data_IF_895302768354
#
_entry.id   IF_895302768354
#
_cell.length_a   1.000
_cell.length_b   1.000
_cell.length_c   1.000
_cell.angle_alpha   90.00
_cell.angle_beta   90.00
_cell.angle_gamma   90.00
#
_symmetry.space_group_name_H-M   'P 1'
#
loop_
_entity.id
_entity.type
_entity.pdbx_description
1 polymer ?
#
# COMPACT_ATOMS: atom_id res chain seq x y z
N UNK A 1 -19.40 8.95 3.83
CA UNK A 1 -18.51 8.66 5.00
C UNK A 1 -18.05 10.58 5.24
N UNK A 2 -17.94 10.27 7.11
CA UNK A 2 -17.06 11.22 7.50
C UNK A 2 -15.65 11.71 7.43
N UNK A 3 -15.58 13.09 7.66
CA UNK A 3 -13.94 13.60 7.18
C UNK A 3 -12.70 12.78 8.27
N UNK A 4 -12.88 12.14 9.60
CA UNK A 4 -12.10 11.69 9.98
C UNK A 4 -11.79 10.18 9.40
N UNK A 5 -13.03 9.27 9.33
CA UNK A 5 -13.10 8.22 8.24
C UNK A 5 -12.30 7.99 7.15
N UNK A 6 -12.61 9.38 6.19
CA UNK A 6 -11.63 9.50 5.12
C UNK A 6 -10.47 9.91 5.45
N UNK A 7 -9.86 10.58 6.15
CA UNK A 7 -8.26 11.23 6.96
C UNK A 7 -7.47 9.40 7.53
N UNK A 8 -8.49 8.90 7.70
CA UNK A 8 -7.72 7.34 8.62
C UNK A 8 -7.92 6.54 7.52
N UNK A 9 -8.39 6.33 6.50
CA UNK A 9 -8.47 5.45 5.50
C UNK A 9 -7.36 5.88 3.97
N UNK A 10 -6.95 7.32 4.16
CA UNK A 10 -6.26 7.70 3.50
C UNK A 10 -4.78 7.69 4.33
N UNK A 11 -4.23 7.83 5.60
CA UNK A 11 -3.25 7.21 6.16
C UNK A 11 -2.65 6.23 5.69
N UNK A 12 -4.18 4.95 6.01
CA UNK A 12 -3.98 3.51 5.60
C UNK A 12 -3.33 3.46 4.38
N UNK A 13 -3.66 4.19 3.30
CA UNK A 13 -3.55 4.01 2.04
C UNK A 13 -2.30 4.41 1.60
N UNK A 14 -1.81 5.61 2.27
CA UNK A 14 -0.49 6.06 2.19
C UNK A 14 0.47 5.15 2.70
N UNK A 15 0.44 4.12 4.01
CA UNK A 15 1.07 3.50 4.54
C UNK A 15 1.90 2.19 3.99
N UNK A 16 1.37 1.90 2.58
CA UNK A 16 2.04 0.23 2.24
C UNK A 16 3.21 1.44 0.93
N UNK A 17 3.01 2.83 0.56
CA UNK A 17 3.89 3.52 -0.17
C UNK A 17 5.45 3.63 0.62
N UNK A 18 4.92 4.38 1.96
CA UNK A 18 5.73 4.74 2.86
C UNK A 18 6.78 3.17 2.98
N UNK A 19 6.15 2.04 3.44
CA UNK A 19 6.88 1.12 3.55
C UNK A 19 7.67 0.72 2.56
N UNK A 20 7.05 0.62 1.03
CA UNK A 20 8.02 0.35 0.18
C UNK A 20 8.85 0.93 -0.03
N UNK A 21 9.01 2.56 0.12
CA UNK A 21 10.42 2.66 0.26
C UNK A 21 11.39 2.79 1.15
N UNK A 22 11.24 2.50 2.62
CA UNK A 22 11.29 2.20 3.65
C UNK A 22 12.10 0.44 3.56
N UNK A 23 11.53 -0.36 2.86
CA UNK A 23 11.80 -1.66 2.21
C UNK A 23 12.96 -1.64 1.53
N UNK A 24 12.86 -0.92 0.34
CA UNK A 24 13.68 -0.57 -0.84
C UNK A 24 14.98 -0.14 -0.29
N UNK A 25 14.79 0.70 0.71
CA UNK A 25 16.03 1.57 0.97
C UNK A 25 16.95 0.38 1.86
N UNK A 26 16.43 -0.69 2.50
CA UNK A 26 17.02 -1.37 3.84
C UNK A 26 17.48 -2.46 2.27
N UNK A 27 16.68 -2.78 1.90
CA UNK A 27 17.02 -3.92 0.74
C UNK A 27 18.48 -3.28 0.26
N UNK A 28 18.93 -1.82 -0.45
CA UNK A 28 19.53 -1.33 -1.37
C UNK A 28 20.54 -1.47 -0.28
N UNK A 29 20.78 -0.91 0.70
CA UNK A 29 21.84 -1.18 1.76
C UNK A 29 22.48 -2.37 2.04
N UNK A 30 21.59 -3.25 1.95
CA UNK A 30 22.22 -3.86 2.58
C UNK A 30 22.80 -4.99 1.38
N UNK A 31 22.51 -4.93 0.11
CA UNK A 31 23.23 -5.32 -1.37
C UNK A 31 24.76 -4.43 -1.10
N UNK A 32 24.72 -2.71 -0.99
CA UNK A 32 25.92 -2.62 -0.91
C UNK A 32 27.35 -2.48 0.24
N UNK A 33 26.17 -2.93 0.82
CA UNK A 33 27.39 -3.41 2.61
C UNK A 33 27.98 -5.04 2.27
N UNK A 34 27.20 -6.08 1.29
CA UNK A 34 27.47 -7.07 0.85
C UNK A 34 29.00 -6.64 0.00
N UNK A 35 28.85 -5.78 -1.24
CA UNK A 35 29.82 -5.30 -2.06
C UNK A 35 31.50 -5.20 -1.43
N UNK A 36 30.85 -3.98 -0.43
CA UNK A 36 32.01 -3.35 0.74
C UNK A 36 32.81 -4.73 1.37
N UNK A 37 31.94 -5.78 1.81
CA UNK A 37 32.33 -7.04 2.72
C UNK A 37 33.04 -8.26 2.22
N UNK A 38 34.10 -7.72 1.57
CA UNK A 38 34.37 -8.88 0.69
C UNK A 38 34.63 -10.04 2.13
N UNK A 39 33.43 -11.23 1.68
CA UNK A 39 33.86 -12.01 3.03
C UNK A 39 33.55 -12.41 4.79
N UNK A 40 32.32 -12.50 4.78
CA UNK A 40 31.86 -12.78 6.08
C UNK A 40 30.57 -14.33 5.44
N UNK A 41 31.47 -15.67 5.85
CA UNK A 41 30.29 -16.54 6.00
C UNK A 41 30.10 -16.50 7.59
N UNK A 42 28.65 -16.10 7.28
CA UNK A 42 27.70 -16.38 8.11
C UNK A 42 26.56 -16.94 7.73
N UNK A 43 25.94 -17.93 8.22
CA UNK A 43 24.80 -18.30 7.51
C UNK A 43 23.49 -17.54 8.25
N UNK A 44 23.55 -16.70 8.65
CA UNK A 44 22.78 -16.33 9.73
C UNK A 44 21.85 -15.35 8.61
N UNK A 45 20.87 -14.80 8.52
CA UNK A 45 19.83 -13.55 8.14
C UNK A 45 20.19 -12.51 9.32
N UNK A 46 20.61 -11.58 8.99
CA UNK A 46 21.12 -10.32 9.33
C UNK A 46 19.40 -10.13 10.19
N UNK A 47 19.29 -9.82 11.64
CA UNK A 47 18.10 -9.26 12.71
C UNK A 47 17.31 -8.20 11.60
N UNK A 48 17.64 -7.28 11.30
CA UNK A 48 16.82 -6.31 10.16
C UNK A 48 15.86 -6.93 9.06
N UNK A 49 16.70 -8.23 8.78
CA UNK A 49 15.80 -8.98 7.78
C UNK A 49 14.67 -9.87 8.13
N UNK A 50 15.30 -10.78 9.47
CA UNK A 50 14.25 -11.46 9.84
C UNK A 50 13.44 -10.45 10.61
N UNK A 51 13.44 -8.85 10.96
CA UNK A 51 12.04 -8.20 10.90
C UNK A 51 11.44 -7.39 9.81
N UNK A 52 12.06 -6.97 9.21
CA UNK A 52 11.47 -6.97 7.68
C UNK A 52 10.40 -7.87 6.80
N UNK A 53 10.80 -9.04 6.85
CA UNK A 53 10.64 -10.12 6.14
C UNK A 53 8.96 -10.06 6.21
N UNK A 54 8.75 -10.94 7.63
CA UNK A 54 7.15 -10.59 8.36
C UNK A 54 6.34 -9.44 8.15
N UNK A 55 7.22 -8.10 8.33
CA UNK A 55 6.55 -6.97 8.57
C UNK A 55 6.22 -6.87 6.87
N UNK A 56 6.79 -6.94 5.88
CA UNK A 56 6.44 -6.70 4.51
C UNK A 56 5.28 -7.87 3.97
N UNK A 57 5.27 -9.10 4.58
CA UNK A 57 4.11 -9.91 4.58
C UNK A 57 2.86 -9.45 4.87
N UNK A 58 3.31 -9.19 6.06
CA UNK A 58 1.83 -8.37 7.01
C UNK A 58 1.20 -6.95 6.26
N UNK A 59 2.36 -6.35 5.51
CA UNK A 59 1.32 -4.74 4.35
C UNK A 59 1.26 -5.89 2.93
N UNK A 60 1.57 -6.89 2.72
CA UNK A 60 0.37 -7.26 1.60
C UNK A 60 -0.88 -8.03 2.25
N UNK A 61 -0.74 -8.61 3.11
CA UNK A 61 -2.07 -8.83 3.62
C UNK A 61 -2.79 -7.59 4.03
N UNK A 62 -2.65 -6.30 4.72
CA UNK A 62 -2.66 -5.28 4.76
C UNK A 62 -3.65 -4.76 3.75
N UNK A 63 -2.67 -4.53 2.14
CA UNK A 63 -2.84 -4.37 0.96
C UNK A 63 -4.09 -5.20 0.10
N UNK A 64 -4.32 -6.48 0.69
CA UNK A 64 -5.57 -7.05 0.65
C UNK A 64 -6.85 -6.54 1.01
N UNK A 65 -6.68 -6.16 2.35
CA UNK A 65 -7.83 -5.85 2.84
C UNK A 65 -8.23 -4.40 2.55
N UNK A 66 -6.90 -3.84 2.07
CA UNK A 66 -7.57 -2.27 1.64
C UNK A 66 -8.28 -2.43 0.22
N UNK A 67 -7.33 -3.74 -0.89
CA UNK A 67 -8.56 -3.89 -2.17
C UNK A 67 -9.98 -4.10 -2.01
N UNK A 68 -10.16 -4.88 -0.43
CA UNK A 68 -11.61 -5.52 -0.23
C UNK A 68 -12.33 -4.10 -0.04
N UNK A 69 -11.65 -2.79 1.21
CA UNK A 69 -12.61 -2.06 1.46
C UNK A 69 -12.56 -1.09 0.21
N UNK A 70 -11.52 -0.89 -0.72
CA UNK A 70 -11.79 0.08 -1.73
C UNK A 70 -13.03 -0.73 -2.94
N UNK A 71 -12.69 -1.85 -2.88
CA UNK A 71 -13.99 -2.35 -3.72
C UNK A 71 -15.22 -2.41 -3.18
N UNK A 72 -15.43 -2.61 -1.99
CA UNK A 72 -16.97 -2.19 -1.20
C UNK A 72 -17.40 -1.11 -1.80
N UNK A 73 -16.53 -0.19 -1.47
CA UNK A 73 -17.09 1.39 -1.50
C UNK A 73 -17.18 1.53 -3.26
N UNK A 74 -16.31 1.41 -3.90
CA UNK A 74 -16.84 1.15 -5.13
C UNK A 74 -18.69 0.55 -5.41
N UNK A 75 -18.88 -0.44 -5.13
CA UNK A 75 -19.96 -0.96 -5.20
C UNK A 75 -21.28 -0.54 -4.46
N UNK A 76 -20.97 -0.02 -3.40
CA UNK A 76 -21.90 0.46 -2.29
C UNK A 76 -22.09 1.67 -2.54
N UNK A 77 -21.42 2.96 -3.14
CA UNK A 77 -21.92 4.13 -3.17
C UNK A 77 -21.86 4.44 -4.26
N UNK A 78 -22.65 5.67 -4.98
CA UNK A 78 -23.17 6.37 -6.26
C UNK A 78 -22.09 7.28 -6.26
N UNK A 79 -20.97 7.28 -5.79
CA UNK A 79 -19.50 8.05 -5.64
C UNK A 79 -19.22 8.11 -7.19
N UNK A 80 -19.32 6.49 -7.83
CA UNK A 80 -18.58 6.35 -9.22
C UNK A 80 -20.00 6.11 -10.02
N UNK A 81 -19.82 6.68 -11.60
CA UNK A 81 -20.94 5.96 -12.30
C UNK A 81 -20.60 4.65 -12.74
N UNK A 82 -22.14 4.34 -12.89
CA UNK A 82 -22.34 2.63 -12.96
C UNK A 82 -21.26 2.02 -13.94
N UNK A 83 -20.82 2.50 -15.12
CA UNK A 83 -20.39 2.10 -16.42
C UNK A 83 -18.96 2.37 -15.55
N UNK A 84 -18.54 3.03 -14.97
CA UNK A 84 -17.15 3.02 -14.32
C UNK A 84 -16.44 2.20 -13.14
N UNK A 85 -17.74 1.50 -12.62
CA UNK A 85 -17.13 0.49 -11.03
C UNK A 85 -16.58 -0.38 -11.18
N UNK A 86 -16.69 -1.42 -12.59
CA UNK A 86 -15.82 -2.36 -12.92
C UNK A 86 -14.67 -2.15 -13.70
N UNK A 87 -14.38 -1.29 -14.07
CA UNK A 87 -13.13 -0.19 -14.92
C UNK A 87 -12.04 0.27 -13.39
N UNK A 88 -13.05 0.46 -12.39
CA UNK A 88 -12.08 0.73 -11.26
C UNK A 88 -11.94 -0.19 -10.07
N UNK A 89 -12.54 -0.89 -9.85
CA UNK A 89 -12.25 -2.12 -9.13
C UNK A 89 -11.03 -3.15 -10.17
N UNK A 90 -10.66 -3.07 -11.34
CA UNK A 90 -9.67 -4.20 -12.39
C UNK A 90 -8.57 -2.82 -11.74
N UNK A 91 -8.53 -1.46 -11.86
CA UNK A 91 -7.99 -0.24 -11.91
C UNK A 91 -7.14 -0.04 -10.24
N UNK A 92 -8.43 -0.60 -9.45
CA UNK A 92 -7.52 -0.75 -8.03
C UNK A 92 -6.80 -1.95 -7.63
N UNK A 93 -7.28 -2.93 -8.44
CA UNK A 93 -6.76 -4.47 -8.12
C UNK A 93 -5.06 -4.30 -8.68
N UNK A 94 -5.31 -3.54 -9.95
CA UNK A 94 -3.81 -4.28 -10.53
C UNK A 94 -2.67 -2.81 -10.47
N UNK A 95 -3.62 -1.83 -10.20
CA UNK A 95 -2.81 -0.56 -10.19
C UNK A 95 -2.81 -0.02 -8.61
N UNK A 96 -3.05 -0.65 -8.27
CA UNK A 96 -3.09 -1.06 -6.49
C UNK A 96 -2.19 0.14 -5.56
N UNK A 97 -0.93 0.21 -5.26
CA UNK A 97 -0.42 1.39 -4.42
C UNK A 97 -0.51 2.66 -5.20
N UNK A 98 -0.46 2.93 -6.79
CA UNK A 98 -0.96 4.19 -7.27
C UNK A 98 -2.50 4.58 -7.26
N UNK A 99 -3.19 3.39 -7.18
CA UNK A 99 -4.95 3.53 -7.89
C UNK A 99 -5.55 4.03 -6.46
N UNK A 100 -5.08 3.25 -5.55
CA UNK A 100 -5.87 3.62 -3.90
C UNK A 100 -5.64 5.01 -3.62
N UNK A 101 -4.35 5.77 -3.89
CA UNK A 101 -4.72 6.94 -3.27
C UNK A 101 -5.45 7.95 -4.12
N UNK A 102 -5.36 7.82 -5.72
CA UNK A 102 -6.02 8.57 -6.46
C UNK A 102 -6.97 8.30 -5.73
N UNK A 103 -7.97 6.95 -6.20
CA UNK A 103 -9.59 6.73 -6.03
C UNK A 103 -9.65 7.09 -4.93
N UNK A 104 -8.69 7.42 -3.85
CA UNK A 104 -9.19 8.08 -2.80
C UNK A 104 -9.23 9.23 -2.28
N UNK A 105 -8.75 10.26 -3.43
CA UNK A 105 -8.83 11.67 -3.16
C UNK A 105 -9.84 11.68 -4.38
N UNK A 106 -10.21 11.32 -5.61
CA UNK A 106 -11.37 11.47 -6.15
C UNK A 106 -12.59 11.38 -5.76
N UNK A 107 -12.98 10.39 -5.29
CA UNK A 107 -14.20 9.63 -4.56
C UNK A 107 -14.69 9.59 -3.18
N UNK A 108 -13.36 9.60 -2.39
CA UNK A 108 -13.63 9.96 -0.95
C UNK A 108 -13.49 11.33 -0.55
N UNK A 109 -12.24 12.00 -0.38
CA UNK A 109 -11.79 12.73 -0.01
C UNK A 109 -12.79 14.50 -0.39
N UNK A 110 -12.46 14.14 -2.12
CA UNK A 110 -13.57 15.55 -2.32
C UNK A 110 -14.82 15.42 -2.32
N UNK A 111 -15.68 14.40 -1.63
CA UNK A 111 -17.41 14.35 -1.28
C UNK A 111 -17.22 14.22 -0.25
N UNK A 112 -16.14 14.82 0.44
CA UNK A 112 -16.18 14.80 1.90
C UNK A 112 -15.99 16.61 1.79
N UNK A 113 -15.36 17.22 1.13
CA UNK A 113 -14.81 18.25 1.50
C UNK A 113 -16.04 19.57 0.50
N UNK A 114 -16.47 18.88 -0.23
CA UNK A 114 -17.89 19.14 -1.26
C UNK A 114 -19.20 19.35 -0.69
#
# INVERSE_FOLDING_TARGET
MNRSKALFLGACTVWPILYMVLFMGVMFSQVLLMEVGKHASSVEMPLIMKIIFPLHFLTMIWIFALIAVYIRHIFKTDAVPQDKKALWAVVLFLGNMVAMPVYWYLYIWKKVEA
#
